data_IF_092713819354
#
_entry.id   IF_092713819354
#
_cell.length_a   1.000
_cell.length_b   1.000
_cell.length_c   1.000
_cell.angle_alpha   90.00
_cell.angle_beta   90.00
_cell.angle_gamma   90.00
#
_symmetry.space_group_name_H-M   'P 1'
#
loop_
_entity.id
_entity.type
_entity.pdbx_description
1 polymer ?
#
# COMPACT_ATOMS: atom_id res chain seq x y z
N UNK A 1 -8.94 -14.70 -58.07
CA UNK A 1 -8.88 -14.66 -56.52
C UNK A 1 -7.91 -13.45 -56.19
N UNK A 2 -8.56 -12.21 -55.58
CA UNK A 2 -7.77 -11.60 -54.73
C UNK A 2 -8.03 -11.42 -53.67
N UNK A 3 -7.24 -11.78 -52.60
CA UNK A 3 -6.58 -12.20 -51.47
C UNK A 3 -6.69 -10.83 -50.36
N UNK A 4 -7.84 -10.36 -50.07
CA UNK A 4 -7.61 -9.14 -48.83
C UNK A 4 -6.91 -9.24 -47.46
N UNK A 5 -6.00 -8.92 -47.78
CA UNK A 5 -4.92 -8.93 -46.60
C UNK A 5 -5.99 -7.48 -45.82
N UNK A 6 -5.69 -7.88 -44.21
CA UNK A 6 -6.70 -6.98 -43.28
C UNK A 6 -5.45 -6.05 -42.99
N UNK A 7 -5.03 -4.94 -43.13
CA UNK A 7 -4.64 -3.75 -42.76
C UNK A 7 -4.42 -3.76 -40.95
N UNK A 8 -4.09 -4.33 -40.13
CA UNK A 8 -4.08 -4.24 -38.85
C UNK A 8 -3.18 -2.91 -38.67
N UNK A 9 -3.49 -1.93 -38.50
CA UNK A 9 -2.67 -0.77 -37.94
C UNK A 9 -1.77 -0.82 -36.69
N UNK A 10 -0.43 -0.80 -35.75
CA UNK A 10 -0.01 -0.90 -35.04
C UNK A 10 -0.66 -0.06 -33.85
N UNK A 11 -0.64 0.69 -34.42
CA UNK A 11 -0.90 1.87 -33.76
C UNK A 11 -2.69 1.64 -32.37
N UNK A 12 -3.43 0.36 -33.00
CA UNK A 12 -4.40 0.18 -32.44
C UNK A 12 -4.43 -0.55 -31.35
N UNK A 13 -3.31 -1.51 -31.28
CA UNK A 13 -2.84 -2.08 -29.83
C UNK A 13 -1.95 -1.30 -29.19
N UNK A 14 -1.56 -0.31 -29.38
CA UNK A 14 -0.90 0.52 -28.58
C UNK A 14 -1.90 1.23 -27.82
N UNK A 15 -2.51 2.08 -28.47
CA UNK A 15 -4.00 2.98 -27.73
C UNK A 15 -4.20 2.17 -26.70
N UNK A 16 -4.92 0.57 -26.98
CA UNK A 16 -5.38 -0.44 -26.25
C UNK A 16 -4.76 -0.73 -25.10
N UNK A 17 -3.52 -0.62 -25.02
CA UNK A 17 -2.77 -0.71 -24.20
C UNK A 17 -2.45 0.36 -23.26
N UNK A 18 -2.65 1.99 -23.97
CA UNK A 18 -2.38 3.09 -23.29
C UNK A 18 -3.69 3.49 -22.11
N UNK A 19 -5.03 2.78 -23.02
CA UNK A 19 -6.53 2.32 -21.91
C UNK A 19 -6.69 2.27 -21.02
N UNK A 20 -6.05 0.68 -21.26
CA UNK A 20 -5.98 0.09 -20.19
C UNK A 20 -4.64 0.34 -18.71
N UNK A 21 -3.81 1.11 -19.24
CA UNK A 21 -3.16 1.79 -18.38
C UNK A 21 -3.40 2.83 -17.76
N UNK A 22 -4.40 3.64 -18.50
CA UNK A 22 -5.25 4.75 -17.67
C UNK A 22 -5.70 4.40 -16.74
N UNK A 23 -5.43 5.37 -15.75
CA UNK A 23 -6.43 5.45 -14.40
C UNK A 23 -7.88 6.28 -14.41
N UNK A 24 -8.07 6.74 -15.41
CA UNK A 24 -9.16 7.35 -15.56
C UNK A 24 -10.42 6.40 -16.06
N UNK A 25 -9.98 5.38 -16.87
CA UNK A 25 -11.38 4.21 -16.84
C UNK A 25 -11.41 3.21 -15.40
N UNK A 26 -10.74 3.17 -14.97
CA UNK A 26 -10.88 2.73 -13.24
C UNK A 26 -12.32 3.71 -13.13
N UNK A 27 -13.70 2.85 -12.72
CA UNK A 27 -14.78 4.02 -12.35
C UNK A 27 -14.37 4.40 -11.13
N UNK A 28 -15.35 5.12 -10.40
CA UNK A 28 -14.87 5.74 -9.13
C UNK A 28 -14.76 4.16 -8.06
N UNK A 29 -13.67 4.29 -7.12
CA UNK A 29 -13.64 3.31 -6.69
C UNK A 29 -14.60 2.90 -5.80
N UNK A 30 -15.41 2.07 -5.86
CA UNK A 30 -16.68 1.71 -5.03
C UNK A 30 -16.70 0.66 -3.97
N UNK A 31 -16.61 0.77 -2.89
CA UNK A 31 -16.96 0.77 -1.88
C UNK A 31 -17.92 -0.37 -1.01
N UNK A 32 -18.50 -1.31 -1.26
CA UNK A 32 -20.34 -2.15 -0.98
C UNK A 32 -19.34 -3.61 -0.30
N UNK A 33 -20.79 -3.31 0.80
CA UNK A 33 -20.39 -4.77 1.22
C UNK A 33 -21.90 -5.64 1.40
N UNK A 34 -22.53 -6.47 0.96
CA UNK A 34 -23.62 -7.71 0.25
C UNK A 34 -23.83 -8.49 1.82
N UNK A 35 -22.71 -8.45 2.45
CA UNK A 35 -22.93 -9.11 4.14
C UNK A 35 -22.28 -8.32 4.99
N UNK A 36 -22.63 -8.40 6.35
CA UNK A 36 -21.58 -8.05 7.17
C UNK A 36 -20.29 -8.79 7.42
N UNK A 37 -19.23 -8.21 6.54
CA UNK A 37 -18.13 -9.01 7.13
C UNK A 37 -17.19 -9.11 8.83
N UNK A 38 -17.78 -8.54 9.65
CA UNK A 38 -17.58 -8.37 10.99
C UNK A 38 -18.18 -9.66 11.84
N UNK A 39 -17.47 -10.57 12.43
CA UNK A 39 -17.36 -11.86 13.11
C UNK A 39 -18.74 -11.32 14.57
N UNK A 40 -19.07 -12.30 14.88
CA UNK A 40 -19.72 -12.42 16.35
C UNK A 40 -19.08 -12.27 17.75
N UNK A 41 -17.16 -12.43 17.12
CA UNK A 41 -16.50 -13.26 18.19
C UNK A 41 -14.87 -12.25 18.07
N UNK A 42 -15.41 -11.47 17.75
CA UNK A 42 -14.07 -10.02 17.67
C UNK A 42 -13.70 -9.49 18.79
N UNK A 43 -14.48 -9.61 19.75
CA UNK A 43 -14.16 -9.44 21.00
C UNK A 43 -13.23 -10.24 21.52
N UNK A 44 -14.01 -11.66 21.96
CA UNK A 44 -12.87 -12.77 22.22
C UNK A 44 -11.59 -12.14 21.56
N UNK A 45 -11.82 -12.17 20.15
CA UNK A 45 -10.05 -12.29 19.31
C UNK A 45 -9.32 -10.96 20.25
N UNK A 46 -9.92 -9.63 20.10
CA UNK A 46 -8.96 -8.96 20.67
C UNK A 46 -8.87 -9.09 22.39
N UNK A 47 -9.54 -9.69 23.42
CA UNK A 47 -9.28 -9.86 24.79
C UNK A 47 -8.31 -10.60 24.99
N UNK A 48 -8.41 -12.07 23.54
CA UNK A 48 -7.13 -12.89 23.83
C UNK A 48 -5.74 -12.18 23.50
N UNK A 49 -5.76 -11.24 22.95
CA UNK A 49 -4.38 -10.78 21.99
C UNK A 49 -4.11 -9.75 23.21
N UNK A 50 -5.17 -8.66 23.96
CA UNK A 50 -4.79 -8.32 24.90
C UNK A 50 -3.93 -8.71 26.28
N UNK A 51 -4.46 -10.49 26.65
CA UNK A 51 -4.18 -10.77 27.58
C UNK A 51 -2.23 -11.07 27.12
N UNK A 52 -1.93 -10.92 26.03
CA UNK A 52 -0.91 -11.65 26.09
C UNK A 52 0.13 -10.14 25.45
N UNK A 53 -0.51 -8.99 25.64
CA UNK A 53 0.15 -8.13 25.21
C UNK A 53 0.81 -7.30 26.42
N UNK A 54 2.14 -6.48 26.23
CA UNK A 54 2.00 -5.34 26.67
C UNK A 54 1.87 -4.26 26.36
N UNK A 55 0.60 -3.80 27.15
CA UNK A 55 -0.56 -3.02 27.26
C UNK A 55 -0.02 -1.55 26.95
N UNK A 56 0.89 -1.01 27.33
CA UNK A 56 1.72 0.24 27.41
C UNK A 56 2.42 0.20 25.88
N UNK A 57 2.86 -1.20 25.20
CA UNK A 57 3.34 -0.80 23.59
C UNK A 57 2.62 0.45 23.52
N UNK A 58 4.13 0.95 23.10
CA UNK A 58 3.57 2.48 21.92
C UNK A 58 3.04 1.99 20.49
N UNK A 59 2.39 2.31 20.42
CA UNK A 59 1.39 2.86 18.69
C UNK A 59 0.87 4.23 18.54
N UNK A 60 -0.21 4.61 17.18
CA UNK A 60 -0.15 5.78 17.05
C UNK A 60 -1.69 5.85 16.68
N UNK A 61 -2.59 6.63 16.62
CA UNK A 61 -3.92 7.09 16.57
C UNK A 61 -4.15 8.55 16.45
N UNK A 62 -4.95 8.28 14.72
CA UNK A 62 -5.36 9.88 14.43
C UNK A 62 -6.53 10.55 15.17
N UNK A 63 -5.64 11.74 15.25
CA UNK A 63 -6.59 12.41 16.44
C UNK A 63 -7.62 13.51 15.69
N UNK A 64 -7.40 13.72 14.42
CA UNK A 64 -8.46 14.56 13.97
C UNK A 64 -8.74 13.79 12.86
N UNK A 65 -9.24 12.64 13.14
CA UNK A 65 -10.56 12.51 12.31
C UNK A 65 -11.43 13.26 12.06
N UNK A 66 -12.02 13.66 10.60
CA UNK A 66 -13.67 13.57 10.37
C UNK A 66 -14.76 13.39 11.54
N UNK A 67 -15.15 13.95 11.94
CA UNK A 67 -16.80 13.50 13.03
C UNK A 67 -17.84 13.26 11.85
N UNK A 68 -17.87 12.13 11.21
CA UNK A 68 -18.30 11.18 10.26
C UNK A 68 -18.53 9.94 11.12
N UNK A 69 -19.72 9.84 11.56
CA UNK A 69 -20.32 8.36 12.40
C UNK A 69 -19.42 7.02 11.98
N UNK A 70 -19.89 6.64 10.68
CA UNK A 70 -19.45 5.57 9.86
C UNK A 70 -18.34 5.79 9.42
N UNK A 71 -18.09 6.35 8.46
CA UNK A 71 -16.97 7.08 7.62
C UNK A 71 -15.22 6.97 9.14
N UNK A 72 -16.23 7.54 9.79
CA UNK A 72 -14.96 7.71 10.89
C UNK A 72 -14.77 6.65 11.63
N UNK A 73 -15.42 5.46 11.94
CA UNK A 73 -15.17 4.02 12.08
C UNK A 73 -14.26 3.26 11.13
N UNK A 74 -15.06 3.27 9.80
CA UNK A 74 -14.42 2.96 8.67
C UNK A 74 -12.85 2.85 8.94
N UNK A 75 -12.56 4.41 8.99
CA UNK A 75 -11.20 5.32 8.97
C UNK A 75 -10.25 4.50 10.26
N UNK A 76 -10.86 4.73 11.15
CA UNK A 76 -9.75 4.23 12.30
C UNK A 76 -9.67 2.41 12.01
N UNK A 77 -10.76 2.06 11.75
CA UNK A 77 -10.04 0.39 11.71
C UNK A 77 -9.40 0.45 10.11
N UNK A 78 -9.61 0.89 9.54
CA UNK A 78 -8.24 1.21 8.62
C UNK A 78 -6.48 1.04 9.12
N UNK A 79 -6.65 2.34 9.81
CA UNK A 79 -5.48 2.72 10.11
C UNK A 79 -5.07 1.62 11.35
N UNK A 80 -5.87 1.07 12.02
CA UNK A 80 -5.76 0.06 13.14
C UNK A 80 -5.13 -1.63 12.37
N UNK A 81 -5.90 -1.23 11.29
CA UNK A 81 -5.24 -2.61 9.87
C UNK A 81 -3.85 -2.47 9.96
N UNK A 82 -3.44 -1.24 9.45
CA UNK A 82 -2.05 -0.87 9.25
C UNK A 82 -0.87 -1.26 10.19
N UNK A 83 -1.83 -1.02 11.69
CA UNK A 83 -1.37 -1.37 13.01
C UNK A 83 -0.80 -2.84 12.83
N UNK A 84 -1.95 -3.52 13.00
CA UNK A 84 -1.75 -5.15 12.91
C UNK A 84 -0.56 -5.71 11.97
N UNK A 85 -0.38 -5.28 10.56
CA UNK A 85 0.53 -5.10 9.61
C UNK A 85 1.68 -5.74 10.56
N UNK A 86 2.04 -4.05 10.71
CA UNK A 86 3.11 -3.58 11.56
C UNK A 86 3.80 -4.06 12.25
N UNK A 87 2.71 -4.55 13.58
CA UNK A 87 2.86 -5.69 14.46
C UNK A 87 3.47 -6.53 14.35
N UNK A 88 2.89 -7.54 13.28
CA UNK A 88 3.55 -8.76 13.23
C UNK A 88 4.68 -8.89 12.26
N UNK A 89 5.26 -7.92 11.74
CA UNK A 89 6.83 -7.72 11.45
C UNK A 89 7.71 -7.82 12.64
N UNK A 90 7.49 -7.63 13.55
CA UNK A 90 8.48 -7.62 14.46
C UNK A 90 7.94 -8.19 16.18
N UNK A 91 6.95 -9.09 15.70
CA UNK A 91 6.47 -10.34 16.67
C UNK A 91 7.38 -11.34 16.87
N UNK A 92 7.62 -12.33 17.71
CA UNK A 92 7.48 -13.71 17.66
C UNK A 92 6.31 -14.19 17.17
N UNK A 93 6.81 -15.56 16.81
CA UNK A 93 6.11 -16.50 16.15
C UNK A 93 4.38 -16.67 16.45
N UNK A 94 4.30 -17.24 18.18
CA UNK A 94 3.17 -16.97 18.73
C UNK A 94 2.53 -15.67 18.94
N UNK A 95 3.01 -15.02 19.11
CA UNK A 95 2.42 -13.34 18.81
C UNK A 95 1.54 -12.77 17.64
N UNK A 96 2.36 -13.30 16.84
CA UNK A 96 1.86 -13.34 15.23
C UNK A 96 0.98 -13.37 15.17
N UNK A 97 1.03 -15.04 15.25
CA UNK A 97 -0.59 -15.97 14.87
C UNK A 97 -1.72 -15.14 16.02
N UNK A 98 -1.74 -14.53 17.25
CA UNK A 98 -2.33 -14.06 18.26
C UNK A 98 -2.97 -12.73 17.05
N UNK A 99 -1.66 -11.59 16.81
CA UNK A 99 -1.95 -10.64 15.83
C UNK A 99 -2.84 -10.73 14.35
N UNK A 100 -2.37 -11.99 13.80
CA UNK A 100 -3.01 -12.52 12.76
C UNK A 100 -4.30 -12.80 13.00
N UNK A 101 -4.86 -13.13 14.03
CA UNK A 101 -6.22 -13.74 13.93
C UNK A 101 -7.13 -12.36 14.45
N UNK A 102 -6.80 -11.07 15.10
CA UNK A 102 -7.20 -9.88 14.91
C UNK A 102 -7.14 -9.45 13.80
N UNK A 103 -5.89 -9.36 13.02
CA UNK A 103 -5.99 -9.07 12.21
C UNK A 103 -7.42 -9.02 10.63
N UNK A 104 -7.54 -10.66 10.87
CA UNK A 104 -8.42 -11.06 10.12
C UNK A 104 -10.02 -10.62 10.42
N UNK A 105 -10.54 -10.07 11.71
CA UNK A 105 -11.78 -9.12 11.72
C UNK A 105 -11.71 -7.55 11.36
N UNK A 106 -10.45 -7.23 10.77
CA UNK A 106 -10.81 -5.85 10.53
C UNK A 106 -10.06 -5.97 8.64
N UNK A 107 -9.60 -7.06 8.34
CA UNK A 107 -8.91 -7.23 7.55
C UNK A 107 -10.04 -6.95 6.01
N UNK A 108 -11.39 -6.40 6.10
CA UNK A 108 -12.04 -6.68 5.21
C UNK A 108 -11.77 -4.80 4.88
N UNK A 109 -11.92 -4.06 5.52
CA UNK A 109 -11.17 -2.39 5.18
C UNK A 109 -10.32 -3.05 3.97
N UNK A 110 -9.42 -3.81 3.78
CA UNK A 110 -8.17 -3.51 2.99
C UNK A 110 -9.10 -3.98 1.55
N UNK A 111 -10.17 -4.27 1.30
CA UNK A 111 -11.56 -4.80 0.24
C UNK A 111 -11.83 -3.33 -0.48
N UNK A 112 -10.77 -2.78 0.51
CA UNK A 112 -11.42 -1.19 -0.17
C UNK A 112 -10.73 -0.55 -0.65
N UNK A 113 -10.58 0.36 -1.92
CA UNK A 113 -9.18 0.90 -2.57
C UNK A 113 -9.32 2.31 -1.72
N UNK A 114 -8.84 2.48 -0.47
CA UNK A 114 -8.56 3.43 0.04
C UNK A 114 -7.65 4.41 -0.50
N UNK A 115 -7.91 5.66 -0.43
CA UNK A 115 -7.13 6.84 -1.00
C UNK A 115 -5.71 6.68 -0.03
N UNK A 116 -4.86 7.48 -0.60
CA UNK A 116 -3.50 8.03 0.46
C UNK A 116 -3.83 8.08 1.52
N UNK A 117 -3.33 8.71 2.88
CA UNK A 117 -3.74 9.03 3.70
C UNK A 117 -3.19 10.92 3.22
N UNK A 118 -4.18 11.79 3.51
CA UNK A 118 -3.94 13.08 3.34
C UNK A 118 -3.05 13.78 4.52
N UNK A 119 -2.41 15.01 4.17
CA UNK A 119 -1.22 15.47 4.65
C UNK A 119 -1.72 16.26 5.91
N UNK A 120 -2.98 16.13 6.15
CA UNK A 120 -3.87 17.10 7.43
C UNK A 120 -3.88 16.03 8.77
N UNK A 121 -3.49 14.63 8.79
CA UNK A 121 -3.92 14.05 9.53
C UNK A 121 -3.00 13.50 10.29
N UNK A 122 -3.51 13.99 11.51
CA UNK A 122 -2.54 14.26 12.87
C UNK A 122 -2.20 12.94 13.44
N UNK A 123 -1.10 12.39 14.16
CA UNK A 123 -1.04 11.16 14.71
C UNK A 123 -0.47 11.24 16.31
N UNK A 124 -1.33 10.79 17.24
CA UNK A 124 -0.55 10.93 19.07
C UNK A 124 -0.05 9.66 19.00
N UNK A 125 0.90 9.54 19.54
CA UNK A 125 1.66 8.14 20.54
C UNK A 125 0.50 7.85 21.58
N UNK A 126 -0.04 6.32 21.62
CA UNK A 126 -1.04 6.13 22.61
C UNK A 126 -0.25 4.53 23.12
N UNK A 127 -1.27 3.94 23.93
CA UNK A 127 -0.82 2.90 24.37
C UNK A 127 -1.91 1.42 23.27
N UNK A 128 -0.93 0.37 23.21
CA UNK A 128 -1.68 -0.46 22.02
C UNK A 128 -2.94 -1.29 23.08
N UNK A 129 -3.23 -0.80 24.57
CA UNK A 129 -4.19 -1.26 24.70
C UNK A 129 -5.80 0.01 24.39
N UNK A 130 -5.27 1.14 23.65
CA UNK A 130 -5.98 2.22 23.83
C UNK A 130 -6.53 1.99 22.16
N UNK A 131 -5.26 1.60 21.27
CA UNK A 131 -5.83 0.96 19.72
C UNK A 131 -6.78 -0.08 19.94
N UNK A 132 -6.48 -1.21 21.04
CA UNK A 132 -7.57 -2.58 20.41
C UNK A 132 -8.71 -1.92 21.79
N UNK A 133 -8.85 -1.24 22.19
CA UNK A 133 -10.21 -1.12 22.67
C UNK A 133 -10.89 0.06 21.52
N UNK A 134 -10.23 0.73 21.17
CA UNK A 134 -11.19 1.62 19.81
C UNK A 134 -11.02 0.52 18.86
N UNK A 135 -10.73 -0.30 18.31
CA UNK A 135 -10.61 -1.12 17.51
C UNK A 135 -12.17 -2.09 17.95
N UNK A 136 -12.09 -2.23 18.61
CA UNK A 136 -13.65 -3.11 19.39
C UNK A 136 -14.51 -2.11 19.55
N UNK A 137 -14.91 -0.78 19.73
CA UNK A 137 -15.42 -0.18 19.81
C UNK A 137 -15.83 0.74 18.41
N UNK A 138 -14.80 0.59 17.61
CA UNK A 138 -15.48 0.95 15.87
C UNK A 138 -15.94 -0.51 15.11
N UNK A 139 -15.31 -1.69 15.52
CA UNK A 139 -16.71 -2.76 15.19
C UNK A 139 -17.62 -3.04 15.88
N UNK A 140 -18.12 -2.51 16.65
CA UNK A 140 -19.40 -2.43 17.39
C UNK A 140 -20.31 -0.95 16.84
N UNK A 141 -19.65 -0.09 16.46
CA UNK A 141 -20.07 1.10 16.12
C UNK A 141 -20.83 0.67 14.51
N UNK A 142 -20.12 -0.01 14.13
CA UNK A 142 -20.12 -0.23 12.73
C UNK A 142 -20.77 -1.60 12.13
N UNK A 143 -21.20 -2.59 13.26
CA UNK A 143 -21.83 -3.70 13.29
C UNK A 143 -22.97 -3.66 12.44
N UNK A 144 -23.68 -2.69 12.94
CA UNK A 144 -25.31 -2.80 13.04
C UNK A 144 -25.28 -2.11 11.09
N UNK A 145 -24.63 -1.39 10.77
CA UNK A 145 -24.84 -0.99 9.39
C UNK A 145 -24.04 -1.32 8.49
N UNK A 146 -23.18 -2.67 8.80
CA UNK A 146 -22.37 -2.86 7.63
C UNK A 146 -23.41 -3.88 7.24
N UNK A 147 -23.36 -4.22 5.67
CA UNK A 147 -24.13 -5.55 4.60
C UNK A 147 -25.42 -4.50 4.71
N UNK A 148 -26.99 -4.86 4.55
CA UNK A 148 -27.60 -3.85 3.55
C UNK A 148 -27.96 -2.73 4.28
N UNK A 149 -27.64 -1.99 5.71
CA UNK A 149 -28.12 -0.88 6.01
C UNK A 149 -27.28 0.52 5.84
N UNK A 150 -25.75 0.59 5.32
CA UNK A 150 -25.42 1.03 5.02
C UNK A 150 -24.70 1.31 3.42
N UNK A 151 -24.93 0.28 2.87
CA UNK A 151 -24.45 -0.49 1.26
C UNK A 151 -23.30 0.45 0.71
N UNK A 152 -23.57 1.97 0.58
CA UNK A 152 -21.96 2.18 -0.27
C UNK A 152 -21.72 3.25 1.17
N UNK A 153 -20.07 2.72 1.20
CA UNK A 153 -19.35 3.43 1.61
C UNK A 153 -18.01 4.32 0.82
N UNK A 154 -18.21 4.69 -0.32
CA UNK A 154 -17.85 5.32 -1.56
C UNK A 154 -16.89 5.99 -1.41
N UNK A 155 -17.61 6.95 -0.40
CA UNK A 155 -17.40 8.54 0.15
C UNK A 155 -16.62 8.38 0.93
N UNK A 156 -16.53 7.14 1.94
CA UNK A 156 -15.26 6.73 2.58
C UNK A 156 -14.18 6.39 2.46
N UNK A 157 -13.47 6.50 0.91
CA UNK A 157 -12.37 6.31 0.58
C UNK A 157 -11.02 7.27 0.66
N UNK A 158 -11.81 7.87 1.05
CA UNK A 158 -11.16 9.95 0.82
C UNK A 158 -11.02 9.94 2.78
N UNK A 159 -10.01 9.25 3.49
CA UNK A 159 -9.83 9.99 4.48
C UNK A 159 -9.75 11.28 5.08
N UNK A 160 -10.71 11.83 5.84
CA UNK A 160 -10.98 13.30 6.35
C UNK A 160 -10.38 13.27 7.15
N UNK A 161 -9.82 15.21 7.29
CA UNK A 161 -9.67 15.77 8.54
C UNK A 161 -10.77 16.51 9.15
N UNK A 162 -10.90 16.67 10.70
CA UNK A 162 -11.77 17.84 11.17
C UNK A 162 -11.03 18.85 10.34
N UNK A 163 -11.14 20.59 10.25
CA UNK A 163 -10.77 21.13 10.14
C UNK A 163 -10.74 21.70 11.28
N UNK A 164 -9.43 22.75 11.70
CA UNK A 164 -8.75 22.99 12.60
C UNK A 164 -9.90 24.20 13.06
N UNK A 165 -10.14 24.09 14.33
CA UNK A 165 -11.09 25.30 15.02
C UNK A 165 -9.83 25.70 15.82
N UNK A 166 -10.11 27.15 14.64
CA UNK A 166 -9.44 28.06 15.40
C UNK A 166 -9.12 28.43 16.86
N UNK A 167 -9.80 27.89 17.70
CA UNK A 167 -10.00 28.41 18.98
C UNK A 167 -9.38 26.97 20.43
N UNK A 168 -8.17 27.35 20.78
CA UNK A 168 -7.69 26.42 21.72
C UNK A 168 -6.51 25.71 21.28
N UNK A 169 -4.86 26.44 21.54
CA UNK A 169 -4.20 25.52 21.92
C UNK A 169 -4.30 24.85 22.91
N UNK A 170 -4.01 23.79 22.80
CA UNK A 170 -3.84 22.76 24.22
C UNK A 170 -2.72 23.32 25.08
N UNK A 171 -2.65 23.17 26.15
CA UNK A 171 -2.30 23.56 27.51
C UNK A 171 -0.71 23.21 27.05
N UNK A 172 0.69 23.85 26.74
CA UNK A 172 2.09 23.28 26.64
C UNK A 172 2.22 22.18 28.02
N UNK A 173 2.78 21.38 28.15
CA UNK A 173 3.20 20.83 29.39
C UNK A 173 4.57 21.01 29.04
N UNK A 174 5.48 21.42 29.73
CA UNK A 174 6.69 21.28 29.52
C UNK A 174 7.77 20.17 29.96
N UNK A 175 7.71 18.85 28.94
CA UNK A 175 8.76 17.82 29.35
C UNK A 175 9.38 18.32 27.44
N UNK A 176 10.99 18.39 28.03
CA UNK A 176 11.54 18.54 27.32
C UNK A 176 12.04 17.33 26.67
N UNK A 177 12.36 16.71 25.65
CA UNK A 177 13.10 15.74 24.52
C UNK A 177 13.43 16.29 23.47
N UNK A 178 14.32 16.18 22.98
CA UNK A 178 15.62 16.76 22.15
C UNK A 178 15.12 15.89 20.62
N UNK A 179 14.91 17.03 19.87
CA UNK A 179 14.35 16.96 18.10
C UNK A 179 16.00 15.57 17.60
N UNK A 180 15.04 14.58 17.73
CA UNK A 180 15.85 13.74 16.71
C UNK A 180 14.88 13.50 15.19
N UNK A 181 15.37 14.41 14.23
CA UNK A 181 14.81 14.89 12.91
C UNK A 181 15.24 13.02 12.43
N UNK A 182 13.92 12.75 12.25
CA UNK A 182 14.15 11.40 10.98
C UNK A 182 14.46 11.62 9.50
N UNK A 183 15.53 10.75 9.33
CA UNK A 183 16.23 11.31 7.94
C UNK A 183 15.76 11.05 6.60
N UNK A 184 15.66 12.71 6.48
CA UNK A 184 14.81 12.67 4.80
C UNK A 184 15.53 12.09 3.63
N UNK A 185 14.70 11.20 2.84
CA UNK A 185 15.03 10.79 1.88
C UNK A 185 15.95 11.30 1.20
N UNK A 186 17.53 11.18 1.10
CA UNK A 186 18.38 11.88 0.83
C UNK A 186 17.93 11.68 -1.31
N UNK A 187 17.85 12.66 -2.09
CA UNK A 187 18.04 12.85 -3.27
C UNK A 187 18.93 12.37 -4.23
N UNK A 188 20.07 11.94 -3.69
CA UNK A 188 21.05 11.02 -3.80
C UNK A 188 20.57 9.58 -4.68
N UNK A 189 19.89 8.97 -3.84
CA UNK A 189 19.09 7.64 -4.01
C UNK A 189 18.30 7.47 -5.03
N UNK A 190 17.16 8.43 -5.50
CA UNK A 190 16.23 8.50 -6.75
C UNK A 190 17.71 8.91 -8.12
N UNK A 191 18.46 9.82 -7.75
CA UNK A 191 19.10 9.65 -8.88
C UNK A 191 20.19 8.17 -9.34
N UNK A 192 20.42 7.79 -8.21
CA UNK A 192 21.06 6.76 -8.54
C UNK A 192 20.35 5.39 -8.97
N UNK A 193 18.87 5.29 -8.62
CA UNK A 193 17.95 4.71 -9.21
C UNK A 193 17.59 5.17 -10.57
N UNK A 194 17.46 6.16 -11.27
CA UNK A 194 17.24 6.90 -12.32
C UNK A 194 18.35 6.04 -13.42
N UNK A 195 19.15 6.51 -12.70
CA UNK A 195 20.91 6.22 -13.57
C UNK A 195 21.15 4.62 -14.17
N UNK A 196 20.55 3.96 -13.09
CA UNK A 196 20.98 2.61 -13.11
C UNK A 196 20.04 2.06 -14.81
N UNK A 197 19.11 1.92 -14.93
CA UNK A 197 18.35 1.40 -15.95
C UNK A 197 19.15 2.05 -17.21
N UNK A 198 19.80 3.62 -17.52
CA UNK A 198 20.39 4.15 -18.45
C UNK A 198 21.95 3.73 -18.92
N UNK A 199 22.13 2.70 -18.16
CA UNK A 199 23.61 2.73 -18.04
C UNK A 199 23.74 0.89 -18.51
N UNK A 200 22.60 0.50 -17.79
CA UNK A 200 22.14 -1.07 -18.37
C UNK A 200 21.99 -1.22 -19.95
N UNK A 201 21.48 -0.49 -20.42
CA UNK A 201 20.64 0.16 -22.15
C UNK A 201 21.91 0.25 -22.44
N UNK A 202 22.74 1.11 -22.04
CA UNK A 202 23.90 1.22 -22.70
C UNK A 202 25.40 -0.02 -23.31
N UNK A 203 25.15 -0.50 -21.88
CA UNK A 203 26.10 -1.83 -21.81
C UNK A 203 25.50 -2.74 -23.03
N UNK A 204 24.37 -2.85 -22.63
CA UNK A 204 23.65 -4.49 -23.93
C UNK A 204 23.93 -3.75 -25.15
N UNK A 205 23.39 -2.39 -25.46
CA UNK A 205 23.95 -1.57 -26.83
C UNK A 205 25.70 -1.54 -27.24
N UNK A 206 26.68 -1.86 -26.59
CA UNK A 206 27.82 -1.73 -26.54
C UNK A 206 28.29 -2.86 -26.84
N UNK A 207 27.59 -4.21 -25.83
CA UNK A 207 28.08 -5.44 -26.15
C UNK A 207 26.94 -6.01 -27.46
N UNK A 208 26.46 -5.98 -27.57
CA UNK A 208 25.59 -6.06 -29.15
C UNK A 208 26.00 -5.36 -30.47
N UNK A 209 26.41 -4.59 -30.22
CA UNK A 209 27.32 -3.40 -30.99
C UNK A 209 28.78 -4.31 -31.13
N UNK A 210 29.32 -5.12 -30.34
CA UNK A 210 30.62 -5.59 -30.63
C UNK A 210 30.41 -7.39 -30.87
N UNK A 211 29.33 -7.81 -30.50
CA UNK A 211 28.76 -8.83 -31.20
C UNK A 211 28.03 -8.79 -32.82
N UNK A 212 27.59 -7.84 -33.05
CA UNK A 212 27.50 -7.51 -34.06
C UNK A 212 29.16 -7.44 -35.28
N UNK A 213 29.94 -6.82 -34.62
CA UNK A 213 31.58 -6.53 -35.00
C UNK A 213 32.34 -7.95 -35.48
N UNK A 214 32.07 -8.29 -34.23
CA UNK A 214 32.80 -9.99 -34.69
C UNK A 214 31.80 -10.92 -35.50
N UNK A 215 30.55 -10.73 -35.48
CA UNK A 215 29.99 -11.63 -36.28
C UNK A 215 30.64 -10.98 -37.57
N UNK A 216 30.62 -10.23 -38.01
CA UNK A 216 30.86 -9.38 -39.39
C UNK A 216 32.35 -9.82 -39.50
N UNK A 217 33.21 -9.82 -38.67
CA UNK A 217 34.61 -10.10 -38.94
C UNK A 217 34.53 -12.30 -39.63
N UNK A 218 33.77 -12.67 -38.90
CA UNK A 218 34.44 -14.47 -38.65
C UNK A 218 33.10 -14.24 -40.37
N UNK A 219 32.68 -13.64 -40.75
CA UNK A 219 32.04 -13.65 -42.48
C UNK A 219 32.37 -13.00 -43.27
N UNK A 220 33.32 -13.03 -42.75
CA UNK A 220 34.81 -12.30 -43.86
C UNK A 220 35.93 -13.13 -43.77
N UNK A 221 35.88 -14.31 -43.73
CA UNK A 221 37.05 -15.47 -43.69
C UNK A 221 36.20 -16.57 -44.21
N UNK A 222 36.22 -17.25 -45.05
CA UNK A 222 36.62 -18.64 -45.11
C UNK A 222 37.94 -18.89 -46.38
N UNK A 223 39.22 -19.14 -45.87
CA UNK A 223 40.00 -19.56 -46.90
C UNK A 223 40.91 -20.56 -46.38
N UNK A 224 41.19 -21.61 -46.42
CA UNK A 224 42.26 -22.97 -46.18
C UNK A 224 43.61 -22.43 -46.67
N UNK A 225 44.29 -23.62 -45.98
CA UNK A 225 44.73 -24.57 -46.10
C UNK A 225 45.21 -25.70 -44.76
N UNK A 226 44.93 -26.68 -44.02
CA UNK A 226 44.85 -28.03 -44.57
C UNK A 226 46.16 -28.31 -44.57
N UNK A 227 46.97 -28.72 -42.93
CA UNK A 227 47.50 -29.73 -43.04
C UNK A 227 47.33 -31.16 -42.90
N UNK A 228 47.80 -31.84 -44.18
CA UNK A 228 47.81 -33.30 -44.16
C UNK A 228 49.64 -33.83 -43.71
N UNK A 229 48.38 -34.62 -42.72
CA UNK A 229 49.60 -35.81 -42.04
C UNK A 229 50.91 -36.64 -43.10
N UNK A 230 51.76 -37.08 -42.39
CA UNK A 230 52.00 -37.73 -41.10
C UNK A 230 53.89 -37.52 -40.46
#
# INVERSE_FOLDING_TARGET
MTVLVPAWNPNSSLLLLLLLLSPCLRGTPDCYFSHSPISSNFHVRISELTDYLLKDYPVTVAINLQDEKHCKALWSLFLAQRWMERLKTVAGSEMQKLLEVVNTEIHFVTSCAFRPLPECLRFVQTNISHLLQDTCTQLLALKPCMGKACQNFSRCLEVQCQPDSSTLLPPRSPVALEATALPEPQPSQLLLLLLLPLTLVLLAAAWGLRWQRARRRAVLRPGVPLTSHP
#
